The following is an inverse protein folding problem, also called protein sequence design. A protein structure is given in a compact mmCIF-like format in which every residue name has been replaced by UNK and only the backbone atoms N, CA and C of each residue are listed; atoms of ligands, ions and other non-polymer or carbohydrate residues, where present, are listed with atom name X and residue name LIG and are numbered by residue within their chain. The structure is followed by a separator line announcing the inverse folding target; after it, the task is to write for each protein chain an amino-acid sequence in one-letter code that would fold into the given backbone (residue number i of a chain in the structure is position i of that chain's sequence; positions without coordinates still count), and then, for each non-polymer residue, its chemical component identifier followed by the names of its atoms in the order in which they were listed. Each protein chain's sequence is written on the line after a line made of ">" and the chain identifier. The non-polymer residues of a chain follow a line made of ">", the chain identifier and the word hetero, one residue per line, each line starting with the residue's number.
data_IF_006860206940
#
_entry.id   IF_006860206940
#
_cell.length_a   1.000
_cell.length_b   1.000
_cell.length_c   1.000
_cell.angle_alpha   90.00
_cell.angle_beta   90.00
_cell.angle_gamma   90.00
#
_symmetry.space_group_name_H-M   'P 1'
#
loop_
_entity.id
_entity.type
_entity.pdbx_description
1 polymer ?
#
# COMPACT_ATOMS: atom_id res chain seq x y z
N UNK A 1 7.31 -15.75 40.44
CA UNK A 1 6.48 -15.29 39.42
C UNK A 1 6.74 -13.72 39.37
N UNK A 2 7.32 -13.25 38.12
CA UNK A 2 7.59 -11.87 37.80
C UNK A 2 6.60 -11.79 36.72
N UNK A 3 6.05 -10.34 37.14
CA UNK A 3 5.02 -9.97 36.03
C UNK A 3 5.74 -9.25 34.70
N UNK A 4 5.20 -10.22 34.09
CA UNK A 4 5.82 -9.22 32.47
C UNK A 4 5.51 -8.04 32.15
N UNK A 5 5.81 -6.97 32.34
CA UNK A 5 5.90 -5.68 31.68
C UNK A 5 5.81 -5.80 30.07
N UNK A 6 4.28 -5.34 30.41
CA UNK A 6 3.82 -5.14 28.64
C UNK A 6 4.19 -4.43 27.88
N UNK A 7 5.40 -4.39 27.07
CA UNK A 7 6.15 -3.54 26.65
C UNK A 7 4.91 -3.36 25.23
N UNK A 8 4.47 -1.61 25.48
CA UNK A 8 3.93 -1.12 24.07
C UNK A 8 4.25 -0.41 23.14
N UNK A 9 4.70 -1.43 22.08
CA UNK A 9 5.28 -0.49 20.96
C UNK A 9 4.90 0.36 19.98
N UNK A 10 4.64 1.59 19.70
CA UNK A 10 3.79 1.98 18.92
C UNK A 10 4.55 1.63 17.38
N UNK A 11 4.26 1.06 16.61
CA UNK A 11 4.66 1.10 15.21
C UNK A 11 3.82 1.85 14.40
N UNK A 12 4.46 3.05 13.32
CA UNK A 12 3.18 4.07 12.51
C UNK A 12 3.10 3.39 11.51
N UNK A 13 3.81 2.16 10.88
CA UNK A 13 4.19 1.66 9.75
C UNK A 13 2.61 1.53 8.44
N UNK A 14 1.40 1.07 9.52
CA UNK A 14 0.35 1.38 8.75
C UNK A 14 0.12 2.70 8.20
N UNK A 15 0.44 3.66 8.29
CA UNK A 15 0.48 4.69 8.30
C UNK A 15 0.87 5.46 6.57
N UNK A 16 1.42 4.75 6.31
CA UNK A 16 2.71 5.43 5.60
C UNK A 16 1.97 5.48 4.25
N UNK A 17 0.83 4.51 3.89
CA UNK A 17 -0.03 4.42 2.27
C UNK A 17 -0.60 6.08 2.55
N UNK A 18 -1.46 6.35 3.16
CA UNK A 18 -1.85 7.42 3.41
C UNK A 18 -1.24 9.16 3.67
N UNK A 19 -0.18 8.33 4.25
CA UNK A 19 1.05 9.43 4.52
C UNK A 19 1.64 10.13 3.16
N UNK A 20 1.92 8.67 2.08
CA UNK A 20 2.60 9.11 0.83
C UNK A 20 1.39 10.24 0.50
N UNK A 21 0.44 9.39 0.45
CA UNK A 21 -0.98 10.11 -0.57
C UNK A 21 -0.86 11.72 -0.68
N UNK A 22 -1.14 12.22 1.05
CA UNK A 22 -0.95 13.01 1.79
C UNK A 22 0.04 14.25 1.27
N UNK A 23 1.58 14.01 1.14
CA UNK A 23 2.87 14.41 0.79
C UNK A 23 2.60 15.06 -0.83
N UNK A 24 2.15 13.96 -1.51
CA UNK A 24 2.53 13.93 -2.81
C UNK A 24 1.34 15.02 -3.24
N UNK A 25 -0.12 15.03 -2.54
CA UNK A 25 -0.99 15.77 -3.00
C UNK A 25 -1.14 16.98 -2.72
N UNK A 26 -0.40 17.78 -1.17
CA UNK A 26 0.17 19.29 -0.64
C UNK A 26 1.54 19.50 -2.06
N UNK A 27 2.52 18.47 -2.64
CA UNK A 27 3.46 18.60 -3.33
C UNK A 27 3.15 19.19 -4.28
N UNK A 28 2.16 18.70 -5.41
CA UNK A 28 2.18 18.73 -6.46
C UNK A 28 0.76 19.80 -6.19
N UNK A 29 -0.31 20.24 -5.74
CA UNK A 29 -1.05 21.41 -5.27
C UNK A 29 -0.55 22.29 -5.30
N UNK A 30 0.72 22.78 -4.20
CA UNK A 30 1.31 23.69 -4.00
C UNK A 30 1.74 24.24 -5.18
N UNK A 31 2.46 23.27 -5.82
CA UNK A 31 3.73 23.45 -7.16
C UNK A 31 2.86 24.25 -8.43
N UNK A 32 1.36 22.81 -8.61
CA UNK A 32 1.05 23.02 -10.10
C UNK A 32 0.43 24.44 -9.56
N UNK A 33 -0.24 24.72 -8.27
CA UNK A 33 -1.44 26.10 -8.11
C UNK A 33 -0.48 27.33 -8.53
N UNK A 34 0.64 26.93 -8.16
CA UNK A 34 1.66 28.55 -7.63
C UNK A 34 2.15 28.90 -9.12
N UNK A 35 2.30 27.74 -10.17
CA UNK A 35 3.12 28.15 -11.21
C UNK A 35 2.12 27.80 -12.54
N UNK A 36 0.45 27.24 -12.19
CA UNK A 36 -0.46 27.87 -13.20
C UNK A 36 -0.66 29.44 -12.90
N UNK A 37 -0.89 29.90 -11.36
CA UNK A 37 -1.20 31.15 -11.41
C UNK A 37 -0.34 32.26 -11.71
N UNK A 38 1.19 31.96 -11.59
CA UNK A 38 2.88 32.59 -12.20
C UNK A 38 2.20 32.93 -13.33
N UNK A 39 1.91 32.08 -14.24
CA UNK A 39 2.10 31.56 -15.39
C UNK A 39 0.66 33.19 -15.96
N UNK A 40 -0.18 32.71 -15.52
CA UNK A 40 -1.69 33.20 -15.81
C UNK A 40 -1.24 35.08 -15.37
N UNK A 41 -0.71 35.31 -14.11
CA UNK A 41 -0.74 36.73 -14.01
C UNK A 41 0.67 37.05 -14.77
N UNK A 42 1.78 36.77 -15.23
CA UNK A 42 2.66 37.21 -16.25
C UNK A 42 1.98 37.42 -17.69
N UNK A 43 1.12 36.58 -17.74
CA UNK A 43 -0.42 36.58 -18.74
C UNK A 43 -0.65 37.86 -18.97
N UNK A 44 -1.09 38.71 -17.71
CA UNK A 44 -1.69 39.92 -17.79
C UNK A 44 -3.50 39.86 -17.06
N UNK A 45 -3.73 38.34 -16.79
CA UNK A 45 -5.05 38.60 -16.09
C UNK A 45 -5.50 39.65 -15.38
N UNK A 46 -6.82 39.45 -15.37
CA UNK A 46 -7.32 40.42 -13.80
C UNK A 46 -7.10 39.68 -12.85
N UNK A 47 -7.63 39.87 -11.55
CA UNK A 47 -7.43 39.82 -10.24
C UNK A 47 -8.93 38.68 -10.14
N UNK A 48 -9.95 39.17 -10.79
CA UNK A 48 -11.10 38.06 -10.90
C UNK A 48 -10.63 36.65 -11.51
N UNK A 49 -10.08 36.67 -13.04
CA UNK A 49 -9.13 36.02 -13.50
C UNK A 49 -8.44 34.63 -12.62
N UNK A 50 -7.55 35.40 -12.03
CA UNK A 50 -6.94 35.00 -11.45
C UNK A 50 -7.38 34.07 -10.07
N UNK A 51 -8.30 34.70 -9.27
CA UNK A 51 -9.40 33.58 -8.58
C UNK A 51 -9.54 32.62 -8.97
N UNK A 52 -10.48 32.87 -9.88
CA UNK A 52 -11.44 31.60 -11.20
C UNK A 52 -10.26 30.42 -11.34
N UNK A 53 -9.09 30.88 -12.02
CA UNK A 53 -8.33 29.98 -12.62
C UNK A 53 -7.48 29.07 -11.22
N UNK A 54 -7.22 30.00 -10.29
CA UNK A 54 -6.69 29.20 -9.09
C UNK A 54 -7.81 28.41 -8.36
N UNK A 55 -9.11 28.79 -8.19
CA UNK A 55 -9.91 27.71 -7.57
C UNK A 55 -10.08 26.45 -8.53
N UNK A 56 -10.39 26.99 -9.90
CA UNK A 56 -10.70 26.00 -10.78
C UNK A 56 -9.58 24.79 -11.16
N UNK A 57 -7.57 25.62 -11.22
CA UNK A 57 -6.52 24.50 -10.56
C UNK A 57 -6.45 23.88 -9.56
N UNK A 58 -6.69 24.10 -8.73
CA UNK A 58 -7.45 23.58 -7.18
C UNK A 58 -8.25 22.60 -7.36
N UNK A 59 -9.33 22.89 -7.80
CA UNK A 59 -10.91 21.74 -7.58
C UNK A 59 -9.67 20.04 -9.10
N UNK A 60 -9.42 21.23 -10.04
CA UNK A 60 -9.10 19.78 -10.86
C UNK A 60 -8.02 18.97 -10.35
N UNK A 61 -7.30 19.97 -9.73
CA UNK A 61 -5.83 19.20 -9.21
C UNK A 61 -5.84 18.01 -8.32
N UNK A 62 -7.00 18.57 -7.05
CA UNK A 62 -7.49 17.52 -6.19
C UNK A 62 -7.92 16.60 -6.88
N UNK A 63 -9.32 16.76 -7.31
CA UNK A 63 -9.83 15.80 -8.51
C UNK A 63 -9.38 14.14 -9.09
N UNK A 64 -7.67 15.07 -9.80
CA UNK A 64 -7.22 14.16 -10.65
C UNK A 64 -5.98 13.42 -9.58
N UNK A 65 -5.87 13.88 -8.81
CA UNK A 65 -4.80 13.18 -7.74
C UNK A 65 -5.19 11.71 -6.99
N UNK A 66 -6.62 12.31 -6.84
CA UNK A 66 -7.57 11.43 -5.79
C UNK A 66 -8.03 10.48 -6.74
N UNK A 67 -8.50 10.65 -7.81
CA UNK A 67 -8.67 9.56 -9.08
C UNK A 67 -7.29 8.97 -9.20
N UNK A 68 -6.43 9.44 -9.53
CA UNK A 68 -5.39 8.58 -9.49
C UNK A 68 -4.98 7.93 -8.24
N UNK A 69 -5.06 8.17 -7.29
CA UNK A 69 -4.23 7.99 -6.47
C UNK A 69 -5.47 6.44 -5.85
N UNK A 70 -6.74 6.62 -5.88
CA UNK A 70 -7.78 5.60 -6.16
C UNK A 70 -7.35 4.42 -7.12
N UNK A 71 -7.78 4.44 -7.99
CA UNK A 71 -7.15 3.79 -9.05
C UNK A 71 -6.22 3.16 -8.81
N UNK A 72 -4.82 3.77 -8.52
CA UNK A 72 -3.69 3.10 -8.56
C UNK A 72 -3.56 2.05 -6.90
N UNK A 73 -4.17 2.38 -5.78
CA UNK A 73 -4.72 1.56 -4.91
C UNK A 73 -5.22 0.67 -4.82
N UNK A 74 -6.64 0.76 -5.87
CA UNK A 74 -7.30 -0.26 -6.35
C UNK A 74 -7.15 -1.34 -7.20
N UNK A 75 -6.07 -1.10 -8.12
CA UNK A 75 -5.34 -1.89 -9.06
C UNK A 75 -4.22 -2.81 -8.27
N UNK A 76 -3.89 -2.62 -7.30
CA UNK A 76 -2.77 -2.87 -6.24
C UNK A 76 -3.75 -3.76 -5.66
N UNK A 77 -4.99 -3.65 -5.11
CA UNK A 77 -5.61 -4.47 -3.63
C UNK A 77 -6.35 -5.75 -5.01
N UNK A 78 -6.52 -5.16 -6.31
CA UNK A 78 -6.80 -6.17 -7.53
C UNK A 78 -6.03 -7.26 -7.80
N UNK A 79 -4.51 -6.92 -7.73
CA UNK A 79 -3.29 -7.96 -8.39
C UNK A 79 -3.10 -8.86 -6.58
N UNK A 80 -3.36 -8.13 -6.02
CA UNK A 80 -3.50 -8.52 -4.46
C UNK A 80 -4.23 -10.27 -4.47
N UNK A 81 -5.70 -9.40 -4.77
CA UNK A 81 -6.51 -11.14 -5.11
C UNK A 81 -6.54 -12.00 -5.86
N UNK A 82 -5.58 -11.47 -6.84
CA UNK A 82 -5.62 -12.82 -7.97
C UNK A 82 -4.85 -13.43 -7.56
N UNK A 83 -3.33 -12.93 -7.29
CA UNK A 83 -2.15 -13.95 -6.54
C UNK A 83 -2.68 -14.69 -5.24
N UNK A 84 -3.74 -14.22 -4.36
CA UNK A 84 -4.57 -15.00 -3.21
C UNK A 84 -5.07 -16.19 -3.83
N UNK A 85 -5.84 -15.92 -5.06
CA UNK A 85 -6.72 -16.73 -5.66
C UNK A 85 -5.72 -18.03 -6.33
N UNK A 86 -4.74 -17.62 -7.17
CA UNK A 86 -4.15 -18.28 -7.50
C UNK A 86 -3.28 -19.19 -6.72
N UNK A 87 -2.32 -18.68 -5.34
CA UNK A 87 -1.78 -19.53 -4.47
C UNK A 87 -2.69 -20.63 -3.79
N UNK A 88 -4.25 -19.90 -3.53
CA UNK A 88 -5.29 -20.95 -2.84
C UNK A 88 -5.54 -22.55 -4.09
N UNK A 89 -5.33 -22.06 -5.26
CA UNK A 89 -5.61 -23.38 -6.19
C UNK A 89 -4.23 -23.75 -6.38
N UNK A 90 -2.64 -23.49 -6.31
CA UNK A 90 -1.72 -24.26 -6.23
C UNK A 90 -1.76 -24.83 -4.71
N UNK A 91 -1.98 -24.28 -3.54
CA UNK A 91 -2.22 -25.07 -2.62
C UNK A 91 -3.03 -26.18 -2.31
N UNK A 92 -4.53 -26.27 -3.06
CA UNK A 92 -5.14 -27.35 -3.15
C UNK A 92 -5.19 -28.65 -4.07
N UNK A 93 -3.95 -27.52 -5.37
CA UNK A 93 -3.51 -29.09 -6.39
C UNK A 93 -1.72 -29.67 -6.20
N UNK A 94 -1.28 -28.80 -5.59
CA UNK A 94 0.11 -29.22 -5.39
C UNK A 94 0.39 -29.35 -3.97
N UNK A 95 0.04 -29.54 -2.53
CA UNK A 95 0.38 -29.04 -1.43
C UNK A 95 1.62 -29.70 -0.99
N UNK A 96 1.95 -30.62 -1.31
CA UNK A 96 3.63 -31.27 -1.31
C UNK A 96 4.59 -30.04 -2.13
N UNK A 97 4.52 -29.95 -3.11
CA UNK A 97 5.35 -28.32 -3.61
C UNK A 97 5.39 -27.31 -3.15
N UNK A 98 4.43 -26.66 -2.48
CA UNK A 98 3.98 -25.59 -1.78
C UNK A 98 4.57 -25.88 -0.12
N UNK A 99 4.48 -26.91 0.08
CA UNK A 99 5.51 -27.05 1.30
C UNK A 99 7.34 -26.95 0.75
N UNK A 100 7.65 -27.26 -0.39
CA UNK A 100 9.31 -27.27 -0.18
C UNK A 100 9.25 -26.11 -0.72
N UNK A 101 8.36 -25.38 -1.22
CA UNK A 101 8.31 -23.75 -1.83
C UNK A 101 8.61 -22.54 -0.53
N UNK A 102 7.88 -22.92 0.60
CA UNK A 102 7.92 -22.25 1.61
C UNK A 102 8.95 -22.52 2.71
N UNK A 103 9.44 -23.91 2.65
CA UNK A 103 10.72 -24.28 3.15
C UNK A 103 12.10 -23.79 2.56
N UNK A 104 11.71 -23.92 1.32
CA UNK A 104 12.84 -23.03 0.38
C UNK A 104 13.16 -21.82 0.94
N UNK A 105 11.94 -20.76 1.01
CA UNK A 105 12.01 -19.38 1.42
C UNK A 105 12.57 -19.27 2.61
N UNK A 106 12.72 -20.16 3.71
CA UNK A 106 13.06 -20.17 5.40
C UNK A 106 14.64 -20.78 4.98
N UNK A 107 14.93 -21.48 4.36
CA UNK A 107 16.09 -21.65 4.23
C UNK A 107 17.03 -20.43 3.65
N UNK A 108 16.21 -20.07 2.32
CA UNK A 108 16.75 -18.48 2.18
C UNK A 108 17.26 -17.46 2.84
N UNK A 109 16.44 -17.59 3.81
CA UNK A 109 16.41 -16.28 5.34
C UNK A 109 16.89 -17.15 6.84
N UNK A 110 18.05 -18.22 6.17
CA UNK A 110 18.92 -18.58 7.04
C UNK A 110 18.64 -19.46 7.98
N UNK A 111 17.29 -20.20 7.96
CA UNK A 111 16.89 -21.28 9.04
C UNK A 111 17.41 -22.71 8.66
N UNK A 112 18.08 -23.46 9.29
CA UNK A 112 18.63 -24.71 8.54
C UNK A 112 17.56 -25.17 8.29
N UNK A 113 17.86 -26.78 7.18
CA UNK A 113 16.62 -27.39 6.47
C UNK A 113 15.64 -28.33 6.91
N UNK A 114 16.48 -28.61 8.12
CA UNK A 114 15.21 -29.57 9.04
C UNK A 114 14.15 -29.01 9.61
N UNK A 115 14.94 -27.59 10.33
CA UNK A 115 14.14 -26.68 11.10
C UNK A 115 12.87 -25.92 9.78
N UNK A 116 13.51 -25.25 9.19
CA UNK A 116 12.92 -24.44 8.07
C UNK A 116 11.65 -25.78 7.47
N UNK A 117 11.83 -27.06 7.34
CA UNK A 117 10.39 -28.23 6.85
C UNK A 117 9.81 -28.09 8.00
N UNK A 118 10.50 -28.35 9.13
CA UNK A 118 9.18 -28.36 10.35
C UNK A 118 8.17 -26.80 10.74
N UNK A 119 8.92 -25.57 10.70
CA UNK A 119 8.31 -24.37 10.65
C UNK A 119 7.65 -24.20 9.55
N UNK A 120 7.59 -24.79 8.24
CA UNK A 120 6.94 -24.74 6.81
C UNK A 120 5.76 -25.41 7.37
N UNK A 121 6.02 -26.72 7.65
CA UNK A 121 4.65 -27.56 7.91
C UNK A 121 3.66 -27.44 9.06
N UNK A 122 4.61 -26.63 10.53
CA UNK A 122 3.47 -26.15 11.21
C UNK A 122 2.73 -24.28 10.83
N UNK A 123 3.44 -23.90 10.09
CA UNK A 123 2.70 -22.64 9.34
C UNK A 123 1.35 -22.97 8.13
N UNK A 124 1.81 -23.87 7.22
CA UNK A 124 0.75 -24.81 6.73
C UNK A 124 -0.40 -25.25 7.27
N UNK A 125 -0.03 -25.91 8.48
CA UNK A 125 -1.38 -26.32 9.33
C UNK A 125 -2.06 -25.16 9.90
N UNK A 126 -1.36 -24.33 10.12
CA UNK A 126 -2.63 -23.18 11.33
C UNK A 126 -3.14 -22.38 9.88
N UNK A 127 -2.04 -22.15 8.87
CA UNK A 127 -3.00 -21.39 8.06
C UNK A 127 -1.90 -20.83 6.75
N UNK A 128 -1.98 -21.76 5.59
CA UNK A 128 -1.01 -22.27 4.84
C UNK A 128 -1.44 -20.92 4.07
N UNK A 129 -2.55 -20.47 3.08
CA UNK A 129 -2.71 -19.05 2.44
C UNK A 129 -2.04 -18.31 3.31
N UNK A 130 -2.33 -17.61 4.24
CA UNK A 130 -1.87 -16.97 5.32
C UNK A 130 -0.09 -17.10 5.20
N UNK A 131 0.29 -18.29 5.37
CA UNK A 131 1.89 -18.00 5.16
C UNK A 131 2.27 -18.02 4.27
N UNK A 132 1.68 -18.03 3.20
CA UNK A 132 2.53 -17.78 2.00
C UNK A 132 2.01 -16.36 1.13
N UNK A 133 0.91 -16.14 1.57
CA UNK A 133 0.40 -14.65 1.23
C UNK A 133 1.51 -13.64 1.89
N UNK A 134 2.26 -13.84 3.31
CA UNK A 134 3.54 -12.52 3.97
C UNK A 134 4.95 -13.59 3.21
N UNK A 135 4.61 -14.94 3.51
CA UNK A 135 6.23 -15.03 3.30
C UNK A 135 6.71 -15.10 1.62
N UNK A 136 5.76 -15.68 0.67
CA UNK A 136 6.24 -15.25 -0.38
C UNK A 136 5.51 -14.07 -1.77
N UNK A 137 4.40 -13.76 -1.35
CA UNK A 137 3.91 -12.65 -1.83
C UNK A 137 3.69 -11.07 -1.31
N UNK A 138 4.68 -11.05 0.02
CA UNK A 138 4.64 -10.41 1.00
C UNK A 138 3.57 -9.19 0.83
N UNK A 139 2.43 -9.78 1.09
CA UNK A 139 0.88 -9.54 1.39
C UNK A 139 1.12 -9.45 3.04
N UNK A 140 0.81 -8.60 3.54
CA UNK A 140 0.20 -8.35 4.34
C UNK A 140 -0.50 -7.70 5.30
N UNK A 141 -1.53 -7.99 6.57
CA UNK A 141 -2.60 -6.81 6.78
C UNK A 141 -1.98 -5.54 7.58
N UNK A 142 -0.53 -5.63 7.71
CA UNK A 142 -0.15 -4.08 8.54
C UNK A 142 -0.63 -2.93 7.15
N UNK A 143 -0.13 -3.31 5.82
CA UNK A 143 -0.28 -2.64 4.43
C UNK A 143 -1.04 -2.90 3.69
N UNK A 144 -2.59 -3.29 4.09
CA UNK A 144 -4.15 -3.91 3.53
C UNK A 144 -4.18 -2.04 2.55
N UNK A 145 -3.90 -2.25 1.07
CA UNK A 145 -4.87 -1.61 0.11
C UNK A 145 -5.52 -0.64 0.83
N UNK A 146 -6.01 0.80 1.39
CA UNK A 146 -7.04 1.24 1.19
C UNK A 146 -7.59 2.53 -0.05
N UNK A 147 -7.73 2.11 -0.66
CA UNK A 147 -8.30 3.36 -2.20
C UNK A 147 -8.69 4.27 -1.43
N UNK A 148 -9.94 4.67 -0.69
CA UNK A 148 -10.86 5.76 -0.91
C UNK A 148 -10.03 5.99 0.43
N UNK A 149 -9.22 5.61 1.68
CA UNK A 149 -8.16 6.53 2.43
C UNK A 149 -7.38 7.38 1.42
N UNK A 150 -6.41 6.64 1.09
CA UNK A 150 -5.50 7.19 -0.09
C UNK A 150 -5.56 8.45 -0.87
N UNK A 151 -7.08 8.30 -1.78
CA UNK A 151 -7.45 9.28 -2.10
C UNK A 151 -7.93 10.14 -1.64
N UNK A 152 -8.96 10.38 -0.76
CA UNK A 152 -9.38 10.88 0.12
C UNK A 152 -7.99 12.44 1.05
N UNK A 153 -6.80 11.41 1.47
CA UNK A 153 -5.56 11.63 1.79
C UNK A 153 -5.23 13.12 1.04
N UNK A 154 -5.09 12.35 -0.60
CA UNK A 154 -4.24 12.87 -1.33
C UNK A 154 -5.35 14.03 -2.14
N UNK A 155 -6.66 14.17 -2.02
CA UNK A 155 -7.73 15.39 -2.16
C UNK A 155 -7.20 16.56 -1.24
N UNK A 156 -7.18 15.58 -0.25
CA UNK A 156 -7.45 16.70 0.94
C UNK A 156 -6.39 17.37 1.33
N UNK A 157 -5.04 17.28 1.25
CA UNK A 157 -3.51 17.61 1.64
C UNK A 157 -3.21 18.84 0.80
#
# INVERSE_FOLDING_TARGET
>A
MALTRRHTERHRTHRIGWLRAAVLGTNDGIVSTASLLGGVAVAGASHASMLVTGMAGLVAGAMSMAAGEYVSVHSQADTEQADLARERAELEHSPAAELRELTAIYVARGVGPALATQVAEQLMKHDALGAHARDELGISTTVSARPAQAAWASAAS
#
